data_IF_866107786085
#
_entry.id   IF_866107786085
#
_cell.length_a   1.000
_cell.length_b   1.000
_cell.length_c   1.000
_cell.angle_alpha   90.00
_cell.angle_beta   90.00
_cell.angle_gamma   90.00
#
_symmetry.space_group_name_H-M   'P 1'
#
loop_
_entity.id
_entity.type
_entity.pdbx_description
1 polymer ?
#
# COMPACT_ATOMS: atom_id res chain seq x y z
N UNK A 1 -3.86 24.69 -3.52
CA UNK A 1 -4.77 23.08 -2.76
C UNK A 1 -4.75 22.31 -3.70
N UNK A 2 -5.40 22.72 -4.99
CA UNK A 2 -5.99 21.39 -6.00
C UNK A 2 -5.16 20.48 -6.01
N UNK A 3 -3.85 20.42 -6.45
CA UNK A 3 -2.89 19.18 -6.65
C UNK A 3 -3.06 18.38 -5.35
N UNK A 4 -2.95 18.98 -4.31
CA UNK A 4 -2.76 18.03 -3.20
C UNK A 4 -4.09 17.24 -2.89
N UNK A 5 -5.41 17.33 -3.15
CA UNK A 5 -6.27 16.88 -3.50
C UNK A 5 -6.43 15.60 -4.68
N UNK A 6 -5.47 15.97 -5.73
CA UNK A 6 -5.69 14.98 -7.10
C UNK A 6 -4.47 13.89 -6.33
N UNK A 7 -3.94 14.03 -5.54
CA UNK A 7 -2.69 13.48 -5.21
C UNK A 7 -3.00 12.39 -3.97
N UNK A 8 -3.72 13.09 -2.83
CA UNK A 8 -4.64 12.42 -2.24
C UNK A 8 -5.30 11.13 -2.48
N UNK A 9 -6.54 11.34 -3.59
CA UNK A 9 -7.48 10.71 -4.11
C UNK A 9 -6.81 9.34 -5.05
N UNK A 10 -5.43 10.04 -5.70
CA UNK A 10 -4.72 8.70 -6.47
C UNK A 10 -4.01 7.88 -5.44
N UNK A 11 -3.65 8.46 -4.24
CA UNK A 11 -2.84 7.81 -3.70
C UNK A 11 -3.79 6.56 -2.79
N UNK A 12 -5.38 7.17 -2.54
CA UNK A 12 -5.98 6.37 -1.83
C UNK A 12 -6.49 5.35 -2.93
N UNK A 13 -6.62 5.36 -4.52
CA UNK A 13 -6.89 4.76 -5.17
C UNK A 13 -6.02 3.58 -5.61
N UNK A 14 -4.77 4.15 -5.59
CA UNK A 14 -3.58 3.18 -5.40
C UNK A 14 -3.29 1.98 -4.28
N UNK A 15 -3.78 2.63 -3.34
CA UNK A 15 -3.85 1.67 -1.91
C UNK A 15 -4.86 -0.04 -2.78
N UNK A 16 -6.02 0.80 -3.51
CA UNK A 16 -7.15 -0.04 -3.60
C UNK A 16 -6.80 -0.89 -4.82
N UNK A 17 -5.71 -0.62 -5.47
CA UNK A 17 -5.28 -1.64 -7.24
C UNK A 17 -4.41 -2.55 -6.45
N UNK A 18 -3.74 -2.36 -5.53
CA UNK A 18 -2.22 -2.91 -5.25
C UNK A 18 -2.84 -4.03 -4.28
N UNK A 19 -3.65 -3.60 -3.50
CA UNK A 19 -4.07 -4.77 -2.16
C UNK A 19 -5.91 -5.42 -2.55
N UNK A 20 -6.36 -4.87 -3.43
CA UNK A 20 -7.82 -5.59 -3.74
C UNK A 20 -8.21 -5.85 -4.82
N UNK A 21 -6.99 -5.61 -6.07
CA UNK A 21 -7.01 -5.91 -6.92
C UNK A 21 -7.61 -5.27 -8.18
N UNK A 22 -8.17 -3.46 -7.97
CA UNK A 22 -9.08 -2.52 -8.75
C UNK A 22 -7.75 -2.51 -10.27
N UNK A 23 -9.15 -2.39 -11.31
CA UNK A 23 -8.60 -2.46 -12.77
C UNK A 23 -9.27 -1.03 -13.22
N UNK A 24 -8.64 -0.69 -14.41
CA UNK A 24 -9.73 0.23 -15.32
C UNK A 24 -10.26 -0.65 -16.52
N UNK A 25 -11.21 -0.51 -16.72
CA UNK A 25 -12.06 0.58 -16.21
C UNK A 25 -12.77 0.59 -14.95
N UNK A 26 -12.81 1.72 -13.87
CA UNK A 26 -13.23 1.29 -12.60
C UNK A 26 -15.09 1.54 -12.72
N UNK A 27 -15.23 0.63 -12.27
CA UNK A 27 -16.75 0.24 -11.91
C UNK A 27 -17.28 1.14 -10.95
N UNK A 28 -18.35 2.64 -11.28
CA UNK A 28 -18.58 3.18 -10.73
C UNK A 28 -20.29 3.36 -10.45
N UNK A 29 -20.79 2.74 -9.37
CA UNK A 29 -22.24 2.24 -8.83
C UNK A 29 -22.58 4.44 -8.39
N UNK A 30 -23.32 4.47 -9.03
CA UNK A 30 -24.29 6.22 -8.65
C UNK A 30 -25.23 5.74 -7.90
N UNK A 31 -25.77 6.36 -7.00
CA UNK A 31 -26.73 6.45 -6.04
C UNK A 31 -27.76 8.30 -6.66
N UNK A 32 -29.32 8.08 -6.14
CA UNK A 32 -29.75 9.02 -6.51
C UNK A 32 -29.30 10.39 -5.40
N UNK A 33 -29.24 10.49 -4.52
CA UNK A 33 -28.31 11.06 -3.98
C UNK A 33 -27.36 11.80 -4.40
N UNK A 34 -26.44 10.96 -4.80
CA UNK A 34 -25.03 11.83 -5.34
C UNK A 34 -25.41 12.42 -6.54
N UNK A 35 -26.07 12.05 -7.37
CA UNK A 35 -26.58 13.08 -8.57
C UNK A 35 -27.47 13.95 -8.33
N UNK A 36 -28.55 14.57 -6.91
CA UNK A 36 -29.20 15.48 -6.85
C UNK A 36 -28.09 16.49 -6.50
N UNK A 37 -27.10 15.91 -5.48
CA UNK A 37 -26.29 16.54 -4.55
C UNK A 37 -24.99 17.52 -5.85
N UNK A 38 -24.69 16.75 -7.27
CA UNK A 38 -24.11 17.21 -8.15
C UNK A 38 -24.74 17.78 -9.16
N UNK A 39 -25.92 18.00 -8.64
CA UNK A 39 -27.06 19.04 -9.31
C UNK A 39 -26.73 20.22 -9.19
N UNK A 40 -26.91 20.30 -7.42
CA UNK A 40 -27.17 21.44 -7.27
C UNK A 40 -25.92 22.21 -6.83
N UNK A 41 -24.66 21.79 -6.85
CA UNK A 41 -23.17 22.24 -7.03
C UNK A 41 -22.70 22.32 -8.38
N UNK A 42 -23.45 22.40 -9.20
CA UNK A 42 -23.24 22.45 -10.92
C UNK A 42 -22.39 21.31 -11.05
N UNK A 43 -22.04 20.09 -10.68
CA UNK A 43 -20.68 19.30 -11.23
C UNK A 43 -21.18 18.50 -12.12
N UNK A 44 -20.30 18.35 -13.19
CA UNK A 44 -20.68 17.47 -14.32
C UNK A 44 -19.80 16.15 -14.19
N UNK A 45 -20.74 15.03 -13.87
CA UNK A 45 -20.39 13.70 -13.21
C UNK A 45 -19.13 12.90 -14.11
N UNK A 46 -19.80 13.07 -15.94
CA UNK A 46 -18.95 12.18 -16.84
C UNK A 46 -17.44 13.01 -17.16
N UNK A 47 -17.83 14.08 -16.58
CA UNK A 47 -16.49 14.86 -17.01
C UNK A 47 -14.99 15.17 -15.92
N UNK A 48 -16.23 15.36 -14.64
CA UNK A 48 -15.41 15.61 -13.42
C UNK A 48 -14.57 14.44 -12.97
N UNK A 49 -15.24 13.18 -12.86
CA UNK A 49 -14.97 12.36 -11.78
C UNK A 49 -13.77 11.51 -12.39
N UNK A 50 -13.36 11.31 -14.21
CA UNK A 50 -12.19 10.89 -15.09
C UNK A 50 -11.08 11.70 -15.15
N UNK A 51 -12.14 13.20 -14.84
CA UNK A 51 -10.31 14.63 -14.06
C UNK A 51 -10.03 14.10 -13.02
N UNK A 52 -10.95 13.64 -11.88
CA UNK A 52 -10.42 13.89 -10.90
C UNK A 52 -9.52 12.00 -10.22
N UNK A 53 -9.96 11.51 -10.84
CA UNK A 53 -9.21 9.83 -10.83
C UNK A 53 -8.58 9.86 -11.93
N UNK A 54 -8.35 10.51 -12.85
CA UNK A 54 -7.17 10.13 -13.32
C UNK A 54 -6.90 8.93 -14.22
N UNK A 55 -8.41 8.01 -14.67
CA UNK A 55 -9.04 7.25 -15.57
C UNK A 55 -9.76 7.09 -15.52
N UNK A 56 -9.91 6.05 -16.12
CA UNK A 56 -11.44 5.34 -17.04
C UNK A 56 -12.04 4.83 -16.57
N UNK A 57 -13.43 5.51 -16.39
CA UNK A 57 -14.49 5.01 -14.90
C UNK A 57 -15.77 4.74 -16.40
N UNK A 58 -16.39 3.75 -15.63
CA UNK A 58 -18.06 3.13 -16.22
C UNK A 58 -19.15 3.77 -15.48
N UNK A 59 -19.64 4.29 -15.10
CA UNK A 59 -20.56 4.87 -14.91
C UNK A 59 -21.85 4.00 -14.75
N UNK A 60 -22.19 3.09 -13.78
CA UNK A 60 -23.27 2.18 -13.23
C UNK A 60 -24.42 2.85 -12.70
N UNK A 61 -25.87 1.88 -12.59
CA UNK A 61 -26.63 2.50 -11.92
C UNK A 61 -27.39 0.81 -11.54
N UNK A 62 -28.65 1.37 -10.65
CA UNK A 62 -29.17 0.30 -10.36
C UNK A 62 -30.63 0.07 -10.47
N UNK A 63 -31.83 -0.82 -10.79
CA UNK A 63 -33.15 -0.43 -11.60
C UNK A 63 -33.60 -0.11 -10.09
N UNK A 64 -32.94 -0.76 -8.87
CA UNK A 64 -33.75 0.04 -7.53
C UNK A 64 -33.64 1.62 -7.22
N UNK A 65 -32.27 2.26 -7.11
CA UNK A 65 -31.65 3.27 -7.55
C UNK A 65 -32.93 4.47 -8.15
N UNK A 66 -32.94 3.86 -9.75
CA UNK A 66 -34.42 4.52 -10.70
C UNK A 66 -35.13 4.66 -10.00
N UNK A 67 -36.28 3.98 -9.94
CA UNK A 67 -36.96 3.32 -8.82
C UNK A 67 -37.43 4.36 -8.13
N UNK A 68 -36.37 4.35 -6.86
CA UNK A 68 -36.24 4.89 -6.04
C UNK A 68 -36.29 6.53 -5.85
N UNK A 69 -35.46 7.03 -7.22
CA UNK A 69 -35.42 8.41 -7.61
C UNK A 69 -36.87 8.87 -8.49
N UNK A 70 -37.62 8.00 -9.14
CA UNK A 70 -38.91 8.13 -9.48
C UNK A 70 -39.82 8.14 -8.30
N UNK A 71 -39.88 7.48 -7.39
CA UNK A 71 -41.07 7.40 -6.07
C UNK A 71 -40.84 9.04 -5.32
N UNK A 72 -39.55 9.96 -5.45
CA UNK A 72 -39.28 10.97 -4.92
C UNK A 72 -40.16 11.85 -5.48
N UNK A 73 -40.81 11.80 -6.66
CA UNK A 73 -41.11 12.79 -7.31
C UNK A 73 -40.52 14.30 -7.96
N UNK A 74 -41.32 15.03 -8.40
CA UNK A 74 -40.68 16.21 -8.81
C UNK A 74 -39.89 16.62 -8.52
N UNK A 75 -39.23 17.02 -7.22
CA UNK A 75 -37.89 18.05 -6.74
C UNK A 75 -36.56 17.19 -7.19
N UNK A 76 -36.74 15.80 -7.58
CA UNK A 76 -35.48 15.02 -7.86
C UNK A 76 -35.41 14.64 -9.43
N UNK A 77 -36.95 15.08 -10.24
CA UNK A 77 -36.76 14.67 -11.59
C UNK A 77 -35.41 15.19 -12.38
N UNK A 78 -34.68 16.34 -12.16
CA UNK A 78 -34.12 16.83 -12.99
C UNK A 78 -32.76 15.23 -12.74
N UNK A 79 -32.19 15.35 -10.87
CA UNK A 79 -31.58 14.40 -10.68
C UNK A 79 -31.68 12.84 -11.54
N UNK A 80 -32.85 12.33 -11.67
CA UNK A 80 -33.94 11.25 -12.01
C UNK A 80 -33.09 11.01 -13.48
N UNK A 81 -33.44 11.93 -14.55
CA UNK A 81 -32.91 12.18 -15.83
C UNK A 81 -31.24 12.08 -16.08
N UNK A 82 -30.46 12.09 -15.35
CA UNK A 82 -29.10 12.38 -15.11
C UNK A 82 -28.86 10.42 -14.45
N UNK A 83 -29.59 9.78 -13.92
CA UNK A 83 -29.45 8.37 -13.24
C UNK A 83 -29.70 7.53 -14.33
N UNK A 84 -30.90 8.01 -15.28
CA UNK A 84 -31.16 7.01 -16.28
C UNK A 84 -30.22 7.21 -17.88
N UNK A 85 -29.84 8.04 -17.53
CA UNK A 85 -28.77 8.04 -18.56
C UNK A 85 -27.17 7.69 -18.19
N UNK A 86 -27.23 6.88 -17.05
CA UNK A 86 -25.74 5.63 -16.68
C UNK A 86 -26.67 4.41 -17.67
N UNK A 87 -25.41 3.49 -17.43
CA UNK A 87 -25.87 1.74 -17.64
C UNK A 87 -25.81 1.37 -16.40
N UNK A 88 -27.34 0.56 -17.05
CA UNK A 88 -28.09 0.17 -15.59
C UNK A 88 -27.19 -1.09 -15.57
N UNK A 89 -26.51 -1.35 -14.30
CA UNK A 89 -26.84 -3.00 -13.55
C UNK A 89 -27.61 -3.56 -13.26
N UNK A 90 -27.91 -4.53 -13.77
CA UNK A 90 -28.94 -5.48 -13.03
C UNK A 90 -28.61 -5.83 -11.90
N UNK A 91 -29.68 -5.47 -10.32
CA UNK A 91 -29.61 -6.02 -9.19
C UNK A 91 -30.34 -7.06 -8.98
N UNK A 92 -30.78 -7.85 -8.30
CA UNK A 92 -30.98 -9.27 -7.99
C UNK A 92 -32.52 -9.23 -7.38
N UNK A 93 -33.15 -7.58 -7.16
CA UNK A 93 -34.20 -7.53 -6.67
C UNK A 93 -35.53 -7.00 -7.36
N UNK A 94 -35.62 -7.40 -8.71
CA UNK A 94 -36.73 -6.98 -9.83
C UNK A 94 -38.17 -7.15 -9.22
N UNK A 95 -38.58 -8.33 -8.68
CA UNK A 95 -39.48 -8.52 -7.63
C UNK A 95 -39.89 -7.62 -6.51
N UNK A 96 -39.32 -7.09 -5.66
CA UNK A 96 -39.22 -6.41 -4.75
C UNK A 96 -38.75 -5.15 -4.65
N UNK A 97 -38.53 -4.28 -5.33
CA UNK A 97 -37.86 -3.22 -5.56
C UNK A 97 -37.26 -3.33 -3.91
N UNK A 98 -35.96 -2.59 -3.74
CA UNK A 98 -35.48 -2.04 -2.18
C UNK A 98 -35.18 -0.70 -2.39
N UNK A 99 -34.76 -0.25 -1.21
CA UNK A 99 -34.49 1.09 -1.16
C UNK A 99 -33.15 1.22 -1.98
N UNK A 100 -32.58 2.41 -2.56
CA UNK A 100 -31.36 2.57 -3.00
C UNK A 100 -30.11 1.86 -2.18
N UNK A 101 -30.14 2.31 -0.85
CA UNK A 101 -29.53 2.02 -0.21
C UNK A 101 -29.13 0.50 0.23
N UNK A 102 -30.28 0.08 0.50
CA UNK A 102 -30.15 -1.44 1.09
C UNK A 102 -29.29 -1.90 -0.72
N UNK A 103 -30.15 -2.23 -1.68
CA UNK A 103 -29.80 -2.50 -3.01
C UNK A 103 -28.01 -2.42 -3.42
N UNK A 104 -27.28 -1.00 -3.00
CA UNK A 104 -26.18 -0.87 -2.79
C UNK A 104 -25.49 -2.15 -1.90
N UNK A 105 -25.62 -1.92 -0.86
CA UNK A 105 -24.87 -2.85 0.25
C UNK A 105 -25.08 -4.25 -0.22
N UNK A 106 -26.35 -4.89 -0.77
CA UNK A 106 -26.54 -6.27 -0.96
C UNK A 106 -25.73 -6.32 -2.15
N UNK A 107 -25.45 -5.42 -2.83
CA UNK A 107 -24.48 -5.57 -4.27
C UNK A 107 -22.91 -5.43 -3.89
N UNK A 108 -22.51 -5.17 -2.97
CA UNK A 108 -20.80 -4.88 -2.32
C UNK A 108 -20.71 -6.13 -1.75
N UNK A 109 -21.79 -6.87 -1.18
CA UNK A 109 -21.07 -8.34 -0.59
C UNK A 109 -19.83 -8.03 0.72
N UNK A 110 -19.51 -8.62 1.24
CA UNK A 110 -18.61 -8.35 2.30
C UNK A 110 -17.32 -8.02 1.53
N UNK A 111 -17.03 -8.85 0.68
CA UNK A 111 -15.60 -8.25 -0.36
C UNK A 111 -15.27 -7.93 -1.00
N UNK A 112 -16.38 -7.65 -1.90
CA UNK A 112 -16.69 -6.59 -3.04
C UNK A 112 -15.86 -7.30 -4.22
N UNK A 113 -16.35 -8.58 -4.47
CA UNK A 113 -16.22 -9.16 -5.70
C UNK A 113 -16.08 -8.81 -7.32
N UNK A 114 -17.02 -8.06 -7.57
CA UNK A 114 -16.92 -7.58 -8.69
C UNK A 114 -15.71 -5.99 -8.89
N UNK A 115 -15.80 -5.28 -7.33
CA UNK A 115 -14.84 -4.35 -7.24
C UNK A 115 -15.63 -3.11 -7.65
N UNK A 116 -16.60 -2.87 -7.04
CA UNK A 116 -17.54 -1.31 -7.11
C UNK A 116 -16.31 -0.28 -6.63
N UNK A 117 -16.99 0.73 -7.29
CA UNK A 117 -16.53 2.09 -6.49
C UNK A 117 -18.18 2.72 -5.65
N UNK A 118 -18.26 2.98 -4.38
CA UNK A 118 -19.68 3.51 -4.29
C UNK A 118 -19.83 5.37 -4.53
N UNK A 119 -20.71 5.75 -4.82
CA UNK A 119 -20.71 7.28 -5.65
C UNK A 119 -21.97 7.36 -4.50
N UNK A 120 -22.42 8.12 -3.39
CA UNK A 120 -23.48 8.55 -2.79
C UNK A 120 -23.08 9.22 -2.01
N UNK A 121 -24.42 10.25 -1.87
CA UNK A 121 -24.04 11.67 -0.69
C UNK A 121 -24.76 10.94 1.16
N UNK A 122 -25.13 9.59 1.11
CA UNK A 122 -26.23 9.41 1.97
C UNK A 122 -25.35 9.04 3.23
N UNK A 123 -25.14 9.35 4.52
CA UNK A 123 -24.37 9.37 5.41
C UNK A 123 -24.55 8.13 6.28
N UNK A 124 -25.97 7.62 5.84
CA UNK A 124 -26.22 5.89 6.79
C UNK A 124 -25.23 5.18 6.04
N UNK A 125 -25.52 5.41 4.34
CA UNK A 125 -24.89 4.18 3.59
C UNK A 125 -23.35 4.40 3.40
N UNK A 126 -22.81 5.33 3.68
CA UNK A 126 -21.54 6.20 3.59
C UNK A 126 -20.76 4.78 5.33
N UNK A 127 -21.16 5.48 6.51
CA UNK A 127 -21.45 4.91 7.45
C UNK A 127 -21.56 3.33 7.39
N UNK A 128 -22.16 2.55 6.59
CA UNK A 128 -22.44 1.23 6.17
C UNK A 128 -21.46 0.51 5.82
N UNK A 129 -20.94 1.24 4.31
CA UNK A 129 -19.83 0.96 3.49
C UNK A 129 -18.57 0.80 4.50
N UNK A 130 -18.10 1.86 5.09
CA UNK A 130 -17.02 1.53 6.29
C UNK A 130 -16.63 0.83 7.14
N UNK A 131 -17.54 -0.11 7.07
CA UNK A 131 -17.67 -1.54 8.07
C UNK A 131 -17.15 -2.70 7.27
N UNK A 132 -17.18 -2.61 5.77
CA UNK A 132 -17.40 -3.42 4.45
C UNK A 132 -15.59 -2.89 4.06
N UNK A 133 -14.53 -4.29 4.27
CA UNK A 133 -13.31 -3.97 3.48
C UNK A 133 -13.27 -3.85 2.88
N UNK A 134 -12.58 -3.41 1.30
CA UNK A 134 -12.09 -3.00 0.18
C UNK A 134 -13.28 -2.66 -1.03
N UNK A 135 -14.02 -1.25 -0.18
CA UNK A 135 -14.87 -0.45 -0.64
C UNK A 135 -14.61 0.97 -0.51
N UNK A 136 -14.38 1.69 -2.02
CA UNK A 136 -13.87 3.20 -1.99
C UNK A 136 -15.45 3.57 -1.93
N UNK A 137 -15.42 4.96 -1.03
CA UNK A 137 -16.76 5.27 -1.39
C UNK A 137 -16.28 6.93 -1.27
N UNK A 138 -16.96 7.38 -2.54
CA UNK A 138 -16.86 8.93 -3.10
C UNK A 138 -18.60 9.80 -3.07
N UNK A 139 -17.63 10.74 -2.57
CA UNK A 139 -19.20 11.92 -2.26
C UNK A 139 -18.80 13.01 -2.69
N UNK A 140 -20.09 14.11 -2.78
CA UNK A 140 -19.48 15.57 -3.02
C UNK A 140 -19.78 16.20 -1.61
N UNK A 141 -18.65 17.20 -1.25
CA UNK A 141 -19.23 18.27 -0.61
C UNK A 141 -18.96 19.56 -1.04
N UNK A 142 -19.33 20.39 -1.02
CA UNK A 142 -19.90 21.54 -1.96
C UNK A 142 -19.74 21.32 -3.19
N UNK A 143 -18.48 22.13 -3.75
CA UNK A 143 -18.00 22.16 -5.42
C UNK A 143 -17.52 20.86 -5.73
N UNK A 144 -16.72 20.26 -4.18
CA UNK A 144 -15.60 19.19 -4.87
C UNK A 144 -16.30 17.81 -4.39
N UNK A 145 -15.67 17.03 -5.08
CA UNK A 145 -15.78 15.53 -5.24
C UNK A 145 -14.35 14.95 -4.35
N UNK A 146 -14.71 14.41 -3.12
CA UNK A 146 -13.99 14.10 -2.81
C UNK A 146 -14.08 11.96 -3.00
N UNK A 147 -12.38 11.63 -2.53
CA UNK A 147 -12.77 10.00 -2.61
C UNK A 147 -12.71 9.89 -1.07
N UNK A 148 -12.84 8.78 -0.39
CA UNK A 148 -13.09 8.98 1.26
C UNK A 148 -11.08 7.80 1.35
N UNK A 149 -10.68 8.05 2.29
CA UNK A 149 -9.59 7.41 2.61
C UNK A 149 -9.98 5.90 3.33
N UNK A 150 -9.73 5.00 3.02
CA UNK A 150 -9.75 3.90 3.09
C UNK A 150 -10.41 3.71 4.60
N UNK A 151 -10.71 2.96 4.89
CA UNK A 151 -11.33 2.49 6.50
C UNK A 151 -10.79 1.75 6.74
N UNK A 152 -10.28 1.76 8.14
CA UNK A 152 -9.28 1.48 9.29
C UNK A 152 -9.45 0.03 8.86
N UNK A 153 -10.64 -1.09 8.99
CA UNK A 153 -10.66 -1.99 8.53
C UNK A 153 -10.00 -2.75 7.31
N UNK A 154 -10.31 -1.86 5.90
CA UNK A 154 -9.39 -2.45 5.07
C UNK A 154 -7.36 -2.24 5.35
N UNK A 155 -7.59 -1.14 5.65
CA UNK A 155 -6.01 -1.21 6.62
C UNK A 155 -5.47 -2.21 6.75
N UNK A 156 -5.96 -2.74 8.03
CA UNK A 156 -5.77 -4.14 8.73
C UNK A 156 -5.74 -5.14 7.82
N UNK A 157 -6.49 -5.49 7.41
CA UNK A 157 -7.28 -6.41 6.18
C UNK A 157 -5.65 -6.41 4.87
N UNK A 158 -5.57 -5.39 4.51
CA UNK A 158 -3.97 -4.91 3.90
C UNK A 158 -3.07 -5.28 4.38
N UNK A 159 -3.00 -4.98 5.59
CA UNK A 159 -1.75 -5.23 6.75
C UNK A 159 -1.69 -6.68 6.63
N UNK A 160 -2.62 -7.60 6.80
CA UNK A 160 -2.65 -8.81 7.48
C UNK A 160 -2.28 -9.64 5.85
N UNK A 161 -2.50 -9.09 4.52
CA UNK A 161 -1.85 -10.17 3.56
C UNK A 161 -0.82 -9.79 3.46
N UNK A 162 -0.24 -8.45 3.41
CA UNK A 162 1.10 -7.80 3.51
C UNK A 162 2.17 -8.91 4.01
N UNK A 163 1.25 -8.52 5.41
CA UNK A 163 1.93 -9.35 6.74
C UNK A 163 2.55 -10.81 6.46
N UNK A 164 1.30 -11.46 5.74
CA UNK A 164 1.27 -13.11 5.64
C UNK A 164 2.22 -13.34 3.96
N UNK A 165 2.32 -12.63 2.77
CA UNK A 165 3.08 -12.79 2.15
C UNK A 165 4.61 -12.38 2.02
N UNK A 166 4.87 -11.34 3.26
CA UNK A 166 6.26 -11.20 3.48
C UNK A 166 6.97 -11.58 4.64
N UNK A 167 6.25 -12.01 5.90
CA UNK A 167 6.88 -12.69 7.21
C UNK A 167 6.69 -14.13 6.31
N UNK A 168 7.98 -14.93 7.30
CA UNK A 168 8.58 -15.94 6.89
C UNK A 168 8.14 -16.94 7.66
N UNK A 169 7.74 -18.31 7.54
CA UNK A 169 6.92 -19.11 8.26
C UNK A 169 7.97 -19.60 9.26
N UNK A 170 7.60 -19.94 10.63
CA UNK A 170 8.22 -20.12 11.68
C UNK A 170 9.44 -20.90 11.70
N UNK A 171 8.77 -21.77 10.67
CA UNK A 171 10.17 -22.83 10.49
C UNK A 171 11.26 -22.72 9.45
N UNK A 172 10.83 -21.13 8.66
CA UNK A 172 12.45 -20.85 7.76
C UNK A 172 12.81 -19.46 9.09
N UNK A 173 11.94 -18.91 9.75
CA UNK A 173 12.75 -18.02 10.63
C UNK A 173 13.24 -18.69 11.71
N UNK A 174 13.36 -20.34 12.38
CA UNK A 174 14.26 -21.00 13.13
C UNK A 174 15.67 -21.41 11.83
N UNK A 175 15.15 -21.79 10.98
CA UNK A 175 16.27 -21.95 10.47
C UNK A 175 16.76 -20.64 10.01
N UNK A 176 16.60 -19.88 10.03
CA UNK A 176 17.82 -18.47 9.36
C UNK A 176 17.76 -17.78 10.83
N UNK A 177 17.89 -18.12 12.16
CA UNK A 177 17.99 -17.74 13.20
C UNK A 177 19.44 -18.80 13.75
N UNK A 178 18.94 -20.46 13.48
CA UNK A 178 20.01 -21.18 13.65
C UNK A 178 21.37 -20.62 12.26
N UNK A 179 21.10 -20.25 11.17
CA UNK A 179 21.84 -20.13 10.26
C UNK A 179 22.83 -19.05 10.88
N UNK A 180 22.41 -17.87 11.26
CA UNK A 180 22.67 -16.42 11.82
C UNK A 180 23.50 -17.07 12.76
N UNK A 181 23.45 -17.48 14.04
CA UNK A 181 24.30 -17.80 14.97
C UNK A 181 25.34 -18.74 14.82
N UNK A 182 25.29 -19.50 13.36
CA UNK A 182 26.33 -20.28 13.35
C UNK A 182 27.69 -19.29 12.81
N UNK A 183 27.09 -18.18 11.77
CA UNK A 183 27.80 -17.56 10.97
C UNK A 183 28.58 -16.60 11.98
N UNK A 184 27.63 -15.95 12.83
CA UNK A 184 28.46 -14.44 13.81
C UNK A 184 28.82 -15.18 15.41
N UNK A 185 29.78 -16.58 14.93
CA UNK A 185 30.91 -16.87 16.04
C UNK A 185 30.27 -17.27 17.27
N UNK A 186 29.28 -17.16 17.57
CA UNK A 186 28.25 -17.67 19.29
C UNK A 186 27.98 -18.76 19.06
N UNK A 187 28.77 -19.89 19.24
CA UNK A 187 28.35 -20.93 19.65
C UNK A 187 28.87 -21.23 20.81
N UNK A 188 27.58 -21.89 21.88
CA UNK A 188 27.86 -22.01 22.89
C UNK A 188 28.22 -23.55 22.37
N UNK A 189 29.88 -23.99 22.87
CA UNK A 189 30.06 -25.22 21.96
C UNK A 189 29.64 -26.34 22.89
N UNK A 190 28.84 -26.89 22.54
CA UNK A 190 27.90 -28.22 23.55
C UNK A 190 26.83 -28.32 22.20
N UNK A 191 26.18 -29.96 22.15
CA UNK A 191 25.69 -30.48 21.25
C UNK A 191 25.70 -30.59 19.58
N UNK A 192 26.84 -30.95 18.57
CA UNK A 192 26.59 -31.13 17.08
C UNK A 192 26.51 -33.22 17.56
N UNK A 193 26.12 -33.47 18.42
CA UNK A 193 26.03 -35.07 18.13
C UNK A 193 25.26 -35.42 17.16
N UNK A 194 26.15 -35.07 15.87
CA UNK A 194 25.76 -35.68 14.64
C UNK A 194 25.18 -37.16 14.79
N UNK A 195 24.01 -37.60 14.46
CA UNK A 195 23.75 -39.33 14.53
C UNK A 195 24.52 -39.82 13.66
N UNK A 196 24.63 -41.19 14.31
CA UNK A 196 25.73 -42.12 13.06
C UNK A 196 25.01 -42.71 12.45
N UNK A 197 25.54 -42.08 11.18
CA UNK A 197 25.03 -42.63 9.74
C UNK A 197 25.02 -44.46 9.84
N UNK A 198 24.03 -44.99 9.62
CA UNK A 198 23.87 -46.33 10.16
C UNK A 198 24.27 -46.87 8.80
N UNK A 199 25.83 -47.81 8.57
CA UNK A 199 26.48 -48.39 7.61
C UNK A 199 25.62 -48.70 6.67
N UNK A 200 24.98 -48.50 4.86
CA UNK A 200 24.41 -49.34 4.94
C UNK A 200 24.53 -50.76 4.76
N UNK A 201 23.65 -51.80 4.99
CA UNK A 201 23.89 -52.72 5.19
C UNK A 201 23.93 -53.90 4.17
N UNK A 202 24.76 -54.17 3.35
CA UNK A 202 25.26 -54.93 2.32
C UNK A 202 24.26 -54.48 0.72
N UNK A 203 24.30 -55.16 -0.28
CA UNK A 203 23.65 -54.85 -1.40
C UNK A 203 22.57 -55.52 -0.98
N UNK A 204 21.30 -55.07 -1.43
CA UNK A 204 19.80 -56.28 -1.58
C UNK A 204 19.83 -56.96 -1.93
N UNK A 205 19.58 -57.87 -0.97
CA UNK A 205 19.64 -59.25 -1.41
C UNK A 205 19.03 -60.15 -2.68
N UNK A 206 17.88 -59.23 -2.97
CA UNK A 206 17.64 -59.63 -4.49
C UNK A 206 18.14 -58.81 -5.78
N UNK A 207 18.95 -57.88 -5.40
CA UNK A 207 20.45 -57.52 -6.61
C UNK A 207 21.41 -58.35 -6.92
N UNK A 208 22.07 -59.52 -6.80
CA UNK A 208 23.18 -60.08 -7.39
C UNK A 208 22.15 -60.98 -8.02
N UNK A 209 22.18 -60.90 -9.18
CA UNK A 209 22.10 -61.82 -10.20
C UNK A 209 23.02 -62.93 -10.38
N UNK A 210 22.45 -64.19 -10.00
CA UNK A 210 23.53 -65.78 -10.17
C UNK A 210 23.94 -65.91 -11.24
N UNK A 211 25.59 -65.89 -10.55
CA UNK A 211 26.52 -66.31 -11.71
C UNK A 211 26.25 -67.25 -12.76
N UNK A 212 26.01 -67.24 -14.08
CA UNK A 212 25.66 -67.69 -15.07
C UNK A 212 27.44 -68.78 -15.59
N UNK A 213 26.82 -70.13 -15.64
CA UNK A 213 28.49 -70.74 -16.21
C UNK A 213 27.80 -70.61 -17.78
N UNK A 214 29.12 -70.36 -18.03
CA UNK A 214 28.87 -69.92 -19.91
C UNK A 214 29.15 -71.47 -20.08
N UNK A 215 28.76 -71.78 -21.43
CA UNK A 215 29.26 -72.38 -22.73
C UNK A 215 28.72 -71.44 -23.89
N UNK A 216 29.72 -71.56 -24.81
CA UNK A 216 29.63 -71.01 -26.28
C UNK A 216 28.71 -71.89 -27.11
N UNK A 217 28.00 -71.02 -27.64
CA UNK A 217 28.20 -70.75 -29.16
C UNK A 217 27.53 -70.06 -29.86
N UNK A 218 27.02 -69.19 -30.77
CA UNK A 218 26.45 -68.79 -32.20
C UNK A 218 25.08 -68.33 -32.27
N UNK A 219 25.08 -66.81 -32.74
CA UNK A 219 24.64 -66.39 -33.75
C UNK A 219 23.06 -65.99 -33.79
N UNK A 220 22.83 -64.41 -34.16
CA UNK A 220 21.83 -64.24 -35.01
C UNK A 220 20.18 -63.24 -34.46
N UNK A 221 20.26 -62.18 -34.48
CA UNK A 221 19.19 -61.15 -34.16
C UNK A 221 17.59 -61.21 -33.98
N UNK A 222 17.67 -59.29 -33.27
CA UNK A 222 16.60 -58.61 -33.53
C UNK A 222 15.83 -58.49 -31.87
N UNK A 223 15.90 -56.77 -32.00
CA UNK A 223 14.45 -56.64 -31.53
C UNK A 223 14.60 -55.90 -30.15
N UNK A 224 14.32 -54.27 -29.33
CA UNK A 224 13.59 -53.69 -29.25
C UNK A 224 12.90 -54.37 -27.63
N UNK A 225 12.92 -53.27 -26.85
CA UNK A 225 12.95 -51.97 -26.22
C UNK A 225 12.77 -52.36 -24.73
N UNK A 226 12.86 -50.84 -24.13
CA UNK A 226 12.49 -50.29 -22.81
C UNK A 226 13.32 -49.10 -22.02
N UNK A 227 13.43 -48.21 -21.97
CA UNK A 227 14.00 -47.24 -21.40
C UNK A 227 14.44 -47.07 -19.88
N UNK A 228 16.01 -46.91 -19.61
CA UNK A 228 16.49 -46.71 -18.78
C UNK A 228 16.27 -44.75 -18.22
N UNK A 229 15.85 -44.37 -17.50
CA UNK A 229 15.20 -43.23 -16.73
C UNK A 229 16.92 -42.56 -17.01
N UNK A 230 17.11 -41.41 -17.66
CA UNK A 230 18.34 -40.52 -17.59
C UNK A 230 18.45 -39.95 -16.38
N UNK A 231 19.34 -39.82 -16.05
CA UNK A 231 19.61 -39.12 -14.88
C UNK A 231 20.07 -37.52 -15.35
N UNK A 232 19.61 -36.68 -15.68
CA UNK A 232 20.07 -35.26 -15.49
C UNK A 232 21.39 -34.68 -15.01
N UNK A 233 22.66 -35.05 -15.95
CA UNK A 233 23.62 -34.46 -15.70
C UNK A 233 23.77 -32.79 -15.35
N UNK A 234 23.84 -32.50 -14.15
CA UNK A 234 23.95 -30.57 -14.33
C UNK A 234 25.37 -30.69 -15.05
N UNK A 235 25.35 -29.80 -16.20
CA UNK A 235 26.41 -29.09 -16.79
C UNK A 235 26.97 -27.94 -16.41
N UNK A 236 27.55 -28.26 -16.29
CA UNK A 236 29.25 -27.00 -15.48
C UNK A 236 29.40 -26.13 -16.61
N UNK A 237 29.06 -24.85 -16.73
CA UNK A 237 29.66 -24.30 -17.38
C UNK A 237 30.49 -23.47 -17.25
N UNK A 238 31.49 -23.44 -18.57
CA UNK A 238 33.29 -23.27 -18.48
C UNK A 238 32.85 -22.06 -17.65
N UNK A 239 33.96 -21.46 -17.50
CA UNK A 239 34.21 -19.55 -16.56
C UNK A 239 34.41 -18.73 -17.61
N UNK A 240 34.99 -18.77 -19.05
CA UNK A 240 34.87 -18.11 -19.98
C UNK A 240 33.59 -17.66 -20.43
N UNK A 241 32.35 -19.14 -20.59
CA UNK A 241 30.99 -18.88 -20.96
C UNK A 241 30.46 -17.47 -20.41
N UNK A 242 30.70 -17.60 -18.87
CA UNK A 242 29.99 -17.09 -17.58
C UNK A 242 30.89 -15.49 -17.78
N UNK A 243 31.65 -14.93 -17.76
CA UNK A 243 32.22 -14.11 -18.46
C UNK A 243 31.54 -13.47 -19.12
N UNK A 244 31.35 -13.99 -20.61
CA UNK A 244 30.17 -13.05 -21.56
C UNK A 244 29.36 -12.98 -21.61
N UNK A 245 28.51 -14.06 -20.69
CA UNK A 245 27.03 -13.95 -20.42
C UNK A 245 27.12 -12.20 -19.73
N UNK A 246 28.03 -12.33 -18.59
CA UNK A 246 28.32 -11.11 -17.75
C UNK A 246 28.43 -9.76 -18.72
N UNK A 247 29.25 -9.85 -19.58
CA UNK A 247 29.66 -8.59 -20.44
C UNK A 247 28.80 -8.02 -20.92
N UNK A 248 27.58 -9.07 -21.66
CA UNK A 248 26.70 -8.55 -22.53
C UNK A 248 25.62 -8.26 -21.44
N UNK A 249 25.32 -8.60 -20.15
CA UNK A 249 24.51 -7.61 -19.48
C UNK A 249 24.65 -6.11 -19.41
N UNK A 250 25.50 -6.01 -19.58
CA UNK A 250 26.39 -4.79 -19.28
C UNK A 250 26.06 -3.31 -19.79
N UNK A 251 26.10 -3.81 -21.44
CA UNK A 251 26.05 -3.18 -22.30
C UNK A 251 24.57 -2.64 -23.19
N UNK A 252 23.50 -3.00 -22.17
CA UNK A 252 22.27 -2.29 -22.35
C UNK A 252 21.82 -1.10 -21.55
N UNK A 253 22.92 -0.45 -20.83
CA UNK A 253 22.72 0.43 -19.69
C UNK A 253 23.13 1.90 -20.22
N UNK A 254 23.61 2.24 -21.05
CA UNK A 254 24.30 3.22 -21.53
C UNK A 254 23.64 3.67 -23.08
N UNK A 255 22.27 4.00 -23.17
CA UNK A 255 22.19 4.67 -23.66
C UNK A 255 20.66 5.86 -23.22
N UNK A 256 21.10 7.00 -22.53
CA UNK A 256 20.17 8.63 -22.14
C UNK A 256 21.11 9.37 -22.61
N UNK A 257 20.70 10.10 -23.52
CA UNK A 257 21.97 11.38 -24.00
C UNK A 257 21.63 12.47 -22.81
N UNK A 258 22.91 12.83 -23.02
CA UNK A 258 22.85 14.62 -22.58
C UNK A 258 23.33 15.26 -23.70
N UNK A 259 22.39 16.17 -23.99
CA UNK A 259 22.92 16.90 -25.37
C UNK A 259 22.56 18.63 -24.21
N UNK A 260 23.56 19.36 -24.60
CA UNK A 260 23.60 20.50 -24.05
C UNK A 260 23.37 21.73 -25.24
N UNK A 261 22.96 22.74 -24.53
CA UNK A 261 23.35 24.37 -24.92
C UNK A 261 22.17 25.47 -24.96
N UNK A 262 22.08 26.84 -24.93
CA UNK A 262 22.68 27.85 -23.81
C UNK A 262 21.96 28.86 -23.94
N UNK A 263 21.73 29.40 -22.62
CA UNK A 263 21.54 30.92 -22.67
C UNK A 263 20.92 32.16 -22.66
N UNK A 264 19.92 32.72 -22.02
CA UNK A 264 19.34 33.71 -21.80
C UNK A 264 17.95 34.29 -22.68
N UNK A 265 17.13 34.83 -22.37
CA UNK A 265 17.05 36.61 -21.91
C UNK A 265 15.58 36.88 -21.13
N UNK A 266 15.77 37.48 -20.30
CA UNK A 266 14.84 38.73 -19.77
C UNK A 266 13.53 38.85 -19.29
N UNK A 267 13.39 39.00 -17.99
CA UNK A 267 11.84 40.27 -17.59
C UNK A 267 10.83 39.98 -17.73
N UNK A 268 10.01 40.19 -16.86
CA UNK A 268 9.00 41.14 -16.20
C UNK A 268 8.09 40.65 -15.47
N UNK A 269 7.65 40.99 -14.17
CA UNK A 269 6.75 40.95 -13.43
C UNK A 269 5.94 42.11 -13.86
N UNK A 270 4.33 42.13 -13.74
CA UNK A 270 3.57 42.79 -12.42
C UNK A 270 2.47 41.70 -12.12
N UNK A 271 1.54 41.72 -10.46
CA UNK A 271 1.34 42.98 -9.65
C UNK A 271 0.49 42.33 -8.76
N UNK A 272 0.58 42.65 -7.15
CA UNK A 272 0.02 42.26 -6.03
C UNK A 272 -1.02 43.37 -5.86
N UNK A 273 -2.30 42.96 -5.34
CA UNK A 273 -3.19 44.13 -4.87
C UNK A 273 -4.29 43.12 -4.20
N UNK A 274 -4.69 43.69 -2.79
CA UNK A 274 -5.00 42.99 -1.77
C UNK A 274 -6.50 43.12 -1.10
N UNK A 275 -6.81 42.40 -0.17
CA UNK A 275 -7.92 42.62 0.85
C UNK A 275 -9.56 41.54 0.38
N UNK A 276 -10.24 40.81 1.70
CA UNK A 276 -10.36 41.30 3.37
C UNK A 276 -10.98 39.79 3.55
N UNK A 277 -10.65 39.33 4.43
CA UNK A 277 -11.26 38.72 5.87
C UNK A 277 -12.31 37.69 5.42
N UNK A 278 -12.81 36.50 6.44
CA UNK A 278 -12.17 36.09 7.56
C UNK A 278 -12.38 34.77 7.86
N UNK A 279 -12.22 33.91 8.71
CA UNK A 279 -12.45 33.27 9.89
C UNK A 279 -12.05 31.78 9.41
N UNK A 280 -10.88 31.24 10.33
CA UNK A 280 -11.29 30.11 10.85
C UNK A 280 -11.07 28.42 10.74
N UNK A 281 -9.82 27.93 10.62
CA UNK A 281 -9.02 26.89 11.22
C UNK A 281 -7.78 26.55 11.70
N UNK A 282 -7.21 26.28 13.48
CA UNK A 282 -6.40 26.67 13.62
C UNK A 282 -5.52 25.16 13.14
N UNK A 283 -4.58 25.63 12.47
CA UNK A 283 -3.16 24.60 12.54
C UNK A 283 -2.27 25.09 13.68
N UNK A 284 -2.05 24.43 14.12
CA UNK A 284 -0.73 24.25 15.33
C UNK A 284 0.19 25.22 14.75
N UNK A 285 0.22 26.30 15.32
CA UNK A 285 1.76 27.16 15.09
C UNK A 285 3.11 26.79 15.68
N UNK A 286 3.84 26.06 14.48
CA UNK A 286 4.96 25.34 14.98
C UNK A 286 5.71 26.19 16.37
N UNK A 287 6.22 25.31 17.55
CA UNK A 287 6.66 25.77 18.58
C UNK A 287 7.69 26.52 18.57
N UNK A 288 7.67 27.74 19.29
CA UNK A 288 8.98 28.77 19.03
C UNK A 288 10.49 27.85 19.47
N UNK A 289 10.17 26.65 19.98
CA UNK A 289 11.17 26.15 19.82
C UNK A 289 12.12 25.13 19.28
N UNK A 290 11.15 24.70 17.68
CA UNK A 290 11.62 24.51 16.34
C UNK A 290 11.54 25.41 15.87
N UNK A 291 11.54 26.82 15.31
CA UNK A 291 12.23 27.82 15.21
C UNK A 291 13.71 28.03 15.36
N UNK A 292 13.62 27.87 16.76
CA UNK A 292 15.22 28.57 17.34
C UNK A 292 16.09 27.05 16.88
N UNK A 293 15.30 26.12 16.53
CA UNK A 293 16.40 24.59 16.49
C UNK A 293 17.03 24.84 14.87
N UNK A 294 15.78 25.09 14.54
CA UNK A 294 15.85 25.51 13.38
C UNK A 294 16.93 26.54 12.99
N UNK A 295 17.21 27.49 13.54
CA UNK A 295 18.00 28.71 13.28
C UNK A 295 19.37 28.22 13.85
N UNK A 296 19.69 27.67 14.99
CA UNK A 296 20.66 26.90 15.42
C UNK A 296 21.39 25.97 14.19
N UNK A 297 20.74 25.11 13.65
CA UNK A 297 21.53 24.38 12.30
C UNK A 297 22.21 25.12 11.47
N UNK A 298 22.00 26.21 11.27
CA UNK A 298 22.76 27.03 10.14
C UNK A 298 24.32 27.39 10.62
N UNK A 299 24.30 27.33 12.01
CA UNK A 299 25.70 27.85 12.49
C UNK A 299 26.89 26.70 12.47
N UNK A 300 28.19 26.78 12.69
CA UNK A 300 28.96 26.23 12.07
C UNK A 300 28.92 25.31 13.51
N UNK A 301 29.67 24.12 13.31
CA UNK A 301 29.20 22.95 14.76
C UNK A 301 29.81 23.47 15.52
N UNK A 302 31.26 24.07 15.65
CA UNK A 302 32.22 24.61 17.27
C UNK A 302 31.15 26.02 17.83
N UNK A 303 30.15 26.73 17.16
CA UNK A 303 29.72 27.32 17.42
C UNK A 303 28.88 26.76 18.95
N UNK A 304 27.54 26.15 17.70
CA UNK A 304 26.70 25.01 18.48
C UNK A 304 26.58 24.50 19.55
N UNK A 305 28.28 23.88 19.48
CA UNK A 305 28.54 22.73 20.66
C UNK A 305 29.07 23.76 21.39
N UNK A 306 29.58 25.43 21.69
CA UNK A 306 30.10 26.14 22.57
C UNK A 306 28.79 26.71 23.39
N UNK A 307 27.93 26.63 22.26
CA UNK A 307 26.88 27.50 22.99
C UNK A 307 26.01 26.14 23.87
N UNK A 308 25.96 25.29 23.54
CA UNK A 308 25.47 23.98 24.48
C UNK A 308 25.81 24.16 25.63
N UNK A 309 27.32 23.87 25.36
CA UNK A 309 27.87 23.74 26.68
C UNK A 309 28.03 25.06 27.69
N UNK A 310 27.65 26.66 27.32
CA UNK A 310 27.34 27.55 27.92
C UNK A 310 26.28 27.55 28.78
N UNK A 311 24.72 26.61 28.29
CA UNK A 311 23.75 26.93 28.07
C UNK A 311 23.74 25.68 29.62
N UNK A 312 23.66 24.64 29.24
CA UNK A 312 24.19 23.30 30.07
C UNK A 312 24.96 23.87 31.16
N UNK A 313 26.57 24.45 31.29
CA UNK A 313 27.12 24.62 32.51
C UNK A 313 26.31 26.09 33.14
N UNK A 314 25.50 26.56 32.84
CA UNK A 314 24.41 27.97 33.24
C UNK A 314 23.32 27.12 33.96
N UNK A 315 22.97 26.22 33.60
CA UNK A 315 22.03 25.58 34.29
C UNK A 315 21.96 24.45 35.55
N UNK A 316 23.40 24.07 35.82
CA UNK A 316 23.96 23.15 36.59
C UNK A 316 24.12 24.62 37.49
N UNK A 317 24.65 25.80 37.63
CA UNK A 317 24.87 26.67 38.18
C UNK A 317 23.83 27.35 39.30
N UNK A 318 22.70 27.27 38.59
CA UNK A 318 21.51 27.91 39.04
C UNK A 318 20.20 26.67 39.78
N UNK A 319 20.40 25.57 39.87
CA UNK A 319 20.02 24.88 40.52
C UNK A 319 20.72 24.35 42.08
N UNK A 320 21.86 25.09 41.66
CA UNK A 320 22.31 24.76 43.45
C UNK A 320 22.23 25.90 44.31
N UNK A 321 21.40 27.22 43.74
CA UNK A 321 21.21 28.13 44.67
C UNK A 321 19.91 28.15 45.36
N UNK A 322 18.64 27.82 44.27
CA UNK A 322 17.10 27.68 45.31
C UNK A 322 16.70 26.48 45.81
N UNK A 323 17.68 25.71 46.42
CA UNK A 323 17.09 24.23 47.12
C UNK A 323 17.62 25.03 48.90
N UNK A 324 18.47 25.62 48.67
CA UNK A 324 18.69 26.05 50.58
C UNK A 324 18.32 27.55 50.89
N UNK A 325 17.04 27.65 50.56
CA UNK A 325 16.47 28.43 51.06
C UNK A 325 15.12 28.22 51.47
N UNK A 326 14.97 26.51 50.75
CA UNK A 326 13.65 26.53 51.41
C UNK A 326 13.36 25.23 52.91
N UNK A 327 14.88 25.17 53.20
CA UNK A 327 15.46 24.17 54.15
C UNK A 327 15.54 24.29 55.47
N UNK A 328 15.76 25.50 55.56
CA UNK A 328 16.00 26.06 56.86
C UNK A 328 14.76 26.62 57.58
N UNK A 329 13.67 26.96 57.41
CA UNK A 329 12.48 27.33 57.77
C UNK A 329 11.70 26.16 59.08
N UNK A 330 11.94 25.19 59.06
CA UNK A 330 11.08 24.40 59.46
C UNK A 330 12.22 23.40 60.83
N UNK A 331 13.20 24.34 61.62
CA UNK A 331 13.93 23.67 62.19
C UNK A 331 14.20 24.49 63.57
N UNK A 332 12.68 25.64 64.25
CA UNK A 332 12.96 26.35 65.15
C UNK A 332 11.51 26.51 65.42
N UNK A 333 10.67 25.26 65.79
CA UNK A 333 9.42 24.87 66.77
C UNK A 333 9.38 23.69 67.30
N UNK A 334 10.67 23.50 67.78
CA UNK A 334 10.71 22.52 68.79
C UNK A 334 11.72 22.81 69.68
N UNK A 335 12.13 23.46 70.70
CA UNK A 335 12.68 23.60 71.87
C UNK A 335 12.79 25.02 72.61
#
# INVERSE_FOLDING_TARGET
>A
MRIKRYKKAFKCLSFYVNNFGFHKPFQLLIDGTFCFAALQNRIQIKEDIPKYLRSEVKFLTTPCVVLESEKLGHQVTPAMKIVKNFGIHQCGHGKKPLSGSDCLLSMVKPDNPNRYIIATNDKSLQFALQKIPSVPVLYINRTSIILKPPSDISVELAEKKQKSTVELSDHQEKVLNSMKLKILGQIPKDEEATPPIKKRKGPNPMSCKKKKNRPETTQDEQSKTVSSKRKRKRIRIPHHVKQELLANCVLDEIDSGMESLPESTKDLTPEKVPSLEDDYENEEDETLGERLLGLTEMFPETLRNAAYYGVVGCKDGLSGEYYDRFGLGIYLMSF
#
